data_IF_817687943758
#
_entry.id   IF_817687943758
#
_cell.length_a   1.000
_cell.length_b   1.000
_cell.length_c   1.000
_cell.angle_alpha   90.00
_cell.angle_beta   90.00
_cell.angle_gamma   90.00
#
_symmetry.space_group_name_H-M   'P 1'
#
loop_
_entity.id
_entity.type
_entity.pdbx_description
1 polymer ?
#
# COMPACT_ATOMS: atom_id res chain seq x y z
N UNK A 1 -19.94 -13.05 -0.72
CA UNK A 1 -21.00 -13.76 -0.07
C UNK A 1 -21.92 -12.79 0.51
N UNK A 2 -22.55 -12.29 -0.62
CA UNK A 2 -23.58 -11.20 -0.33
C UNK A 2 -24.94 -11.40 0.20
N UNK A 3 -25.03 -10.21 1.30
CA UNK A 3 -25.92 -10.14 2.32
C UNK A 3 -27.31 -9.27 2.19
N UNK A 4 -28.10 -9.76 1.39
CA UNK A 4 -29.55 -9.09 1.42
C UNK A 4 -29.95 -9.53 2.20
N UNK A 5 -30.64 -8.26 3.11
CA UNK A 5 -31.20 -8.71 4.44
C UNK A 5 -33.24 -8.69 3.70
N UNK A 6 -33.98 -8.86 4.34
CA UNK A 6 -35.39 -9.40 3.93
C UNK A 6 -36.51 -8.73 4.81
N UNK A 7 -36.97 -7.92 4.45
CA UNK A 7 -37.81 -6.97 5.33
C UNK A 7 -39.48 -7.78 5.42
N UNK A 8 -39.39 -7.81 6.95
CA UNK A 8 -40.72 -8.34 7.64
C UNK A 8 -41.37 -7.22 7.75
N UNK A 9 -42.73 -7.52 8.18
CA UNK A 9 -43.70 -5.90 8.58
C UNK A 9 -43.77 -6.01 10.31
N UNK A 10 -42.40 -6.65 10.72
CA UNK A 10 -41.95 -6.51 12.16
C UNK A 10 -40.80 -5.74 12.19
N UNK A 11 -39.94 -5.42 11.40
CA UNK A 11 -38.59 -4.50 10.84
C UNK A 11 -37.92 -5.15 9.99
N UNK A 12 -36.45 -4.63 9.82
CA UNK A 12 -35.49 -5.10 8.98
C UNK A 12 -34.53 -6.03 9.97
N UNK A 13 -34.27 -7.29 9.37
CA UNK A 13 -33.26 -7.69 10.62
C UNK A 13 -31.72 -7.30 9.21
N UNK A 14 -31.06 -7.49 10.05
CA UNK A 14 -29.60 -7.41 8.82
C UNK A 14 -28.83 -8.39 9.15
N UNK A 15 -28.00 -8.84 8.11
CA UNK A 15 -27.57 -10.59 8.27
C UNK A 15 -26.12 -10.16 7.83
N UNK A 16 -25.55 -8.99 7.81
CA UNK A 16 -23.88 -8.45 7.27
C UNK A 16 -23.14 -8.53 8.36
N UNK A 17 -21.95 -8.19 7.78
CA UNK A 17 -20.79 -9.24 8.45
C UNK A 17 -19.71 -7.72 9.12
N UNK A 18 -19.93 -8.62 10.81
CA UNK A 18 -18.82 -7.64 11.80
C UNK A 18 -17.54 -7.77 11.40
N UNK A 19 -16.86 -8.51 10.81
CA UNK A 19 -15.17 -9.02 11.01
C UNK A 19 -14.39 -7.73 10.15
N UNK A 20 -13.30 -7.31 10.53
CA UNK A 20 -12.17 -6.23 10.02
C UNK A 20 -11.08 -7.45 9.19
N UNK A 21 -11.10 -7.00 7.78
CA UNK A 21 -10.48 -7.33 6.59
C UNK A 21 -8.98 -6.53 7.00
N UNK A 22 -8.02 -7.38 7.70
CA UNK A 22 -6.68 -6.81 7.57
C UNK A 22 -5.77 -6.86 6.15
N UNK A 23 -5.05 -6.27 5.79
CA UNK A 23 -4.12 -6.32 4.28
C UNK A 23 -2.33 -6.30 4.86
N UNK A 24 -1.62 -7.28 4.98
CA UNK A 24 0.08 -6.41 5.11
C UNK A 24 0.19 -5.85 3.64
N UNK A 25 0.71 -4.41 4.33
CA UNK A 25 1.25 -3.71 2.99
C UNK A 25 2.78 -3.53 3.14
N UNK A 26 3.05 -4.17 4.00
CA UNK A 26 4.92 -3.92 4.20
C UNK A 26 5.33 -4.66 5.17
N UNK A 27 6.74 -5.08 5.53
CA UNK A 27 7.02 -5.86 6.59
C UNK A 27 6.54 -4.76 7.99
N UNK A 28 5.59 -5.82 8.49
CA UNK A 28 5.09 -4.61 9.94
C UNK A 28 3.92 -4.08 9.91
N UNK A 29 3.62 -3.33 8.90
CA UNK A 29 2.28 -2.56 8.50
C UNK A 29 1.15 -3.74 7.93
N UNK A 30 0.25 -3.64 8.89
CA UNK A 30 -1.27 -4.06 9.06
C UNK A 30 -2.31 -3.04 8.85
N UNK A 31 -2.38 -2.76 7.68
CA UNK A 31 -3.75 -1.55 7.51
C UNK A 31 -5.33 -2.75 7.54
N UNK A 32 -6.54 -1.99 8.24
CA UNK A 32 -7.62 -2.47 8.39
C UNK A 32 -8.17 -1.89 6.93
N UNK A 33 -8.82 -2.73 5.90
CA UNK A 33 -9.01 -1.85 4.66
C UNK A 33 -10.35 -1.77 4.40
N UNK A 34 -11.23 -2.42 5.62
CA UNK A 34 -12.97 -2.51 5.54
C UNK A 34 -13.63 -1.48 6.34
N UNK A 35 -14.71 -1.03 5.91
CA UNK A 35 -15.72 -0.42 6.88
C UNK A 35 -16.84 -1.64 6.85
N UNK A 36 -16.90 -1.98 7.76
CA UNK A 36 -18.19 -3.64 8.85
C UNK A 36 -19.31 -2.98 8.26
N UNK A 37 -19.94 -3.68 7.59
CA UNK A 37 -21.58 -3.12 7.45
C UNK A 37 -22.40 -3.45 8.47
N UNK A 38 -21.64 -3.84 9.67
CA UNK A 38 -22.48 -3.53 10.86
C UNK A 38 -22.49 -2.50 11.20
N UNK A 39 -21.10 -1.60 11.22
CA UNK A 39 -20.90 0.00 11.45
C UNK A 39 -21.23 0.67 10.36
N UNK A 40 -21.54 0.46 9.19
CA UNK A 40 -22.68 1.34 8.46
C UNK A 40 -24.50 1.08 8.84
N UNK A 41 -24.59 0.06 9.56
CA UNK A 41 -26.44 -0.24 9.41
C UNK A 41 -26.98 0.16 11.22
N UNK A 42 -25.48 0.10 11.84
CA UNK A 42 -25.89 0.73 13.07
C UNK A 42 -25.19 2.14 12.91
N UNK A 43 -26.26 3.23 13.18
CA UNK A 43 -25.84 4.74 13.41
C UNK A 43 -24.99 5.26 14.53
N UNK A 44 -25.08 4.19 15.79
CA UNK A 44 -24.89 4.72 17.27
C UNK A 44 -25.97 5.78 18.01
N UNK A 45 -26.87 6.33 17.13
CA UNK A 45 -27.92 7.08 17.79
C UNK A 45 -29.17 6.79 18.21
N UNK A 46 -29.33 4.95 18.92
CA UNK A 46 -30.49 4.23 18.76
C UNK A 46 -31.25 3.59 17.97
N UNK A 47 -31.18 3.99 16.55
CA UNK A 47 -31.58 3.48 15.78
C UNK A 47 -30.97 2.82 14.24
N UNK A 48 -30.92 2.28 13.48
CA UNK A 48 -30.79 1.61 12.37
C UNK A 48 -31.02 2.71 11.37
N UNK A 49 -30.47 2.85 10.10
CA UNK A 49 -30.47 3.33 8.82
C UNK A 49 -32.00 2.66 8.37
N UNK A 50 -32.21 1.00 8.70
CA UNK A 50 -33.44 1.07 8.54
C UNK A 50 -34.66 0.90 9.07
N UNK A 51 -34.57 1.13 10.33
CA UNK A 51 -35.35 1.60 11.32
C UNK A 51 -35.82 2.97 11.11
N UNK A 52 -34.73 4.13 10.76
CA UNK A 52 -34.93 5.77 9.86
C UNK A 52 -36.11 6.03 9.01
N UNK A 53 -36.09 4.91 7.91
CA UNK A 53 -36.71 4.60 6.74
C UNK A 53 -38.39 4.05 7.28
N UNK A 54 -37.91 3.21 8.13
CA UNK A 54 -38.95 2.50 8.23
C UNK A 54 -39.97 3.45 9.13
N UNK A 55 -39.61 3.96 9.82
CA UNK A 55 -40.32 5.35 11.04
C UNK A 55 -40.56 6.29 10.45
N UNK A 56 -40.09 6.96 9.21
CA UNK A 56 -40.96 7.57 7.47
C UNK A 56 -41.60 7.30 7.03
N UNK A 57 -41.82 5.74 6.53
CA UNK A 57 -42.64 5.24 6.17
C UNK A 57 -44.05 5.11 7.16
N UNK A 58 -44.27 4.80 8.37
CA UNK A 58 -45.01 4.65 9.07
C UNK A 58 -45.66 6.02 9.79
N UNK A 59 -44.65 6.80 9.67
CA UNK A 59 -45.47 8.81 9.80
C UNK A 59 -45.62 9.24 8.72
N UNK A 60 -45.96 8.29 8.03
CA UNK A 60 -46.16 9.26 6.18
C UNK A 60 -47.47 8.19 6.33
N UNK A 61 -48.09 7.46 6.83
CA UNK A 61 -49.02 6.75 6.94
C UNK A 61 -49.93 7.06 7.46
N UNK A 62 -49.26 7.01 8.53
CA UNK A 62 -50.20 7.90 10.03
C UNK A 62 -50.80 9.19 9.94
N UNK A 63 -50.08 10.30 8.64
CA UNK A 63 -50.52 11.44 8.55
C UNK A 63 -50.25 12.38 9.18
N UNK A 64 -49.04 11.89 10.41
CA UNK A 64 -49.06 12.68 11.64
C UNK A 64 -47.39 13.98 11.33
N UNK A 65 -47.88 15.29 11.12
CA UNK A 65 -46.98 15.90 10.70
C UNK A 65 -45.70 16.22 11.59
N UNK A 66 -46.05 15.91 12.80
CA UNK A 66 -44.91 15.88 13.60
C UNK A 66 -43.87 14.91 13.72
N UNK A 67 -44.51 13.64 13.99
CA UNK A 67 -44.21 12.05 13.34
C UNK A 67 -43.17 12.42 12.34
N UNK A 68 -43.54 13.03 11.28
CA UNK A 68 -42.30 13.25 9.80
C UNK A 68 -41.71 13.80 10.31
N UNK A 69 -41.57 15.30 10.57
CA UNK A 69 -40.53 16.10 10.74
C UNK A 69 -39.36 14.92 11.81
N UNK A 70 -39.69 14.50 12.70
CA UNK A 70 -38.89 13.67 13.44
C UNK A 70 -38.09 12.40 12.47
N UNK A 71 -39.31 11.54 12.10
CA UNK A 71 -38.29 10.98 11.31
C UNK A 71 -37.82 11.46 9.72
N UNK A 72 -37.68 12.49 9.57
CA UNK A 72 -36.90 12.99 8.19
C UNK A 72 -35.15 13.44 9.38
N UNK A 73 -35.47 14.12 10.16
CA UNK A 73 -34.36 14.41 11.00
C UNK A 73 -33.34 12.84 11.08
N UNK A 74 -34.31 11.98 11.94
CA UNK A 74 -33.93 10.83 11.82
C UNK A 74 -32.92 10.06 10.52
N UNK A 75 -33.51 10.25 9.20
CA UNK A 75 -32.88 9.35 7.98
C UNK A 75 -31.86 10.84 7.64
N UNK A 76 -32.07 11.99 7.78
CA UNK A 76 -30.73 12.74 7.81
C UNK A 76 -29.76 12.54 7.94
N UNK A 77 -29.56 12.43 9.62
CA UNK A 77 -29.16 11.76 10.68
C UNK A 77 -28.48 10.57 9.41
N UNK A 78 -28.59 9.23 9.16
CA UNK A 78 -28.87 8.49 8.91
C UNK A 78 -27.90 8.27 7.27
N UNK A 79 -28.05 9.05 6.87
CA UNK A 79 -27.20 9.29 5.26
C UNK A 79 -26.32 10.03 5.80
N UNK A 80 -25.78 10.89 7.06
CA UNK A 80 -24.47 11.66 6.80
C UNK A 80 -23.88 10.29 7.55
N UNK A 81 -24.28 9.43 8.46
CA UNK A 81 -23.56 8.34 9.06
C UNK A 81 -23.10 7.56 7.91
N UNK A 82 -23.87 7.46 6.58
CA UNK A 82 -23.55 6.87 5.56
C UNK A 82 -22.12 7.40 4.31
N UNK A 83 -22.39 8.73 4.80
CA UNK A 83 -21.49 9.90 3.81
C UNK A 83 -19.85 9.57 4.78
N UNK A 84 -20.26 9.57 6.06
CA UNK A 84 -18.71 9.14 6.80
C UNK A 84 -18.49 8.00 6.79
N UNK A 85 -18.80 7.01 6.60
CA UNK A 85 -18.35 5.96 6.36
C UNK A 85 -17.75 5.62 5.16
N UNK A 86 -18.55 6.23 4.32
CA UNK A 86 -18.18 6.31 2.86
C UNK A 86 -16.57 7.29 2.97
N UNK A 87 -16.53 8.47 3.05
CA UNK A 87 -15.52 8.69 3.62
C UNK A 87 -13.96 7.98 4.46
N UNK A 88 -14.45 6.93 5.41
CA UNK A 88 -13.50 6.19 5.96
C UNK A 88 -13.18 5.26 4.98
N UNK A 89 -13.69 5.12 3.81
CA UNK A 89 -12.93 4.04 2.91
C UNK A 89 -12.37 4.31 1.99
N UNK A 90 -12.93 6.07 1.73
CA UNK A 90 -12.20 7.02 0.44
C UNK A 90 -11.23 7.27 1.62
N UNK A 91 -10.62 7.42 2.85
CA UNK A 91 -8.81 7.57 3.54
C UNK A 91 -8.57 6.31 3.68
N UNK A 92 -8.86 4.94 3.24
CA UNK A 92 -8.48 3.98 3.51
C UNK A 92 -7.59 3.47 2.24
N UNK A 93 -8.53 3.95 0.57
CA UNK A 93 -8.17 4.30 -0.29
C UNK A 93 -6.79 5.22 -0.69
N UNK A 94 -6.95 6.38 -0.15
CA UNK A 94 -5.59 6.98 -0.31
C UNK A 94 -4.25 6.64 0.62
N UNK A 95 -5.02 5.97 1.79
CA UNK A 95 -3.48 5.71 2.43
C UNK A 95 -2.93 4.57 1.96
N UNK A 96 -3.90 3.83 0.53
CA UNK A 96 -3.48 2.81 0.08
C UNK A 96 -2.20 3.05 -1.04
N UNK A 97 -2.84 4.24 -1.87
CA UNK A 97 -2.53 4.95 -3.18
C UNK A 97 -0.70 5.81 -2.22
N UNK A 98 -1.00 6.12 -1.08
CA UNK A 98 0.72 6.69 -0.41
C UNK A 98 1.54 5.89 -0.03
N UNK A 99 0.96 4.78 0.03
CA UNK A 99 1.97 3.02 0.76
C UNK A 99 2.38 2.86 -0.90
N UNK A 100 1.89 2.49 -2.08
CA UNK A 100 2.25 2.19 -3.11
C UNK A 100 3.14 3.35 -3.69
N UNK A 101 3.04 4.26 -3.93
CA UNK A 101 3.44 5.57 -3.97
C UNK A 101 5.16 5.56 -3.57
N UNK A 102 4.89 5.44 -1.92
CA UNK A 102 6.13 4.97 -1.36
C UNK A 102 7.50 3.95 -1.78
N UNK A 103 6.31 3.08 -1.70
CA UNK A 103 7.25 1.73 -2.29
C UNK A 103 8.07 1.73 -3.63
N UNK A 104 6.96 2.60 -4.45
CA UNK A 104 7.93 2.81 -5.69
C UNK A 104 9.09 3.78 -5.68
N UNK A 105 9.02 4.58 -4.63
CA UNK A 105 10.44 5.28 -4.12
C UNK A 105 11.38 5.00 -3.81
N UNK A 106 10.76 4.14 -2.96
CA UNK A 106 12.06 3.07 -2.04
C UNK A 106 12.86 1.80 -2.69
N UNK A 107 11.62 1.38 -3.86
CA UNK A 107 12.38 0.63 -4.91
C UNK A 107 13.49 1.39 -5.85
N UNK A 108 12.98 2.34 -6.01
CA UNK A 108 14.03 3.16 -7.41
C UNK A 108 15.09 3.52 -6.68
N UNK A 109 15.24 3.75 -5.37
CA UNK A 109 16.26 4.30 -4.28
C UNK A 109 17.48 3.26 -4.32
N UNK A 110 16.86 2.41 -4.11
CA UNK A 110 17.86 0.66 -3.41
C UNK A 110 17.97 0.41 -4.70
N UNK A 111 17.60 0.52 -6.13
CA UNK A 111 18.00 0.52 -7.66
C UNK A 111 19.02 1.04 -7.76
N UNK A 112 19.07 2.52 -7.66
CA UNK A 112 20.11 3.49 -7.77
C UNK A 112 21.61 3.16 -6.87
N UNK A 113 21.22 2.95 -5.51
CA UNK A 113 22.46 2.50 -4.58
C UNK A 113 23.09 1.17 -5.10
N UNK A 114 22.18 0.23 -5.82
CA UNK A 114 22.92 -0.97 -5.84
C UNK A 114 23.97 -0.86 -7.19
N UNK A 115 23.37 -0.03 -8.58
CA UNK A 115 24.33 0.61 -9.49
C UNK A 115 25.19 1.04 -9.57
N UNK A 116 25.04 2.54 -7.88
CA UNK A 116 26.29 3.02 -7.56
C UNK A 116 27.28 2.30 -6.74
N UNK A 117 26.82 1.05 -6.18
CA UNK A 117 27.71 0.11 -5.51
C UNK A 117 28.64 -0.77 -6.68
N UNK A 118 27.81 -1.42 -8.04
CA UNK A 118 28.23 -2.28 -9.14
C UNK A 118 29.32 -1.16 -9.32
N UNK A 119 28.83 0.02 -9.83
CA UNK A 119 29.78 0.69 -11.03
C UNK A 119 31.16 0.72 -10.14
N UNK A 120 31.17 1.23 -8.54
CA UNK A 120 32.45 1.24 -7.75
C UNK A 120 32.96 0.26 -7.92
N UNK A 121 32.53 -1.12 -7.73
CA UNK A 121 33.46 -2.31 -8.06
C UNK A 121 33.76 -2.49 -9.25
N UNK A 122 33.11 -2.54 -10.29
CA UNK A 122 33.58 -2.60 -11.68
C UNK A 122 34.95 -1.60 -11.86
N UNK A 123 35.15 -0.20 -11.48
CA UNK A 123 36.09 0.91 -11.75
C UNK A 123 37.15 0.03 -11.02
N UNK A 124 37.16 -0.44 -9.81
CA UNK A 124 38.12 -1.37 -8.82
C UNK A 124 38.78 -2.24 -9.64
N UNK A 125 37.63 -3.27 -10.19
CA UNK A 125 38.15 -4.37 -10.87
C UNK A 125 39.18 -4.03 -12.10
N UNK A 126 38.56 -2.55 -12.94
CA UNK A 126 39.41 -2.63 -14.33
C UNK A 126 40.69 -1.76 -13.82
N UNK A 127 40.96 -1.60 -12.57
CA UNK A 127 42.12 -0.62 -12.19
C UNK A 127 43.05 -1.41 -11.69
N UNK A 128 42.71 -2.25 -10.88
CA UNK A 128 43.89 -3.51 -10.65
C UNK A 128 43.84 -4.53 -11.84
N UNK A 129 42.72 -4.47 -12.35
CA UNK A 129 43.35 -5.37 -14.02
C UNK A 129 44.70 -4.42 -14.95
N UNK A 130 44.44 -3.11 -15.05
CA UNK A 130 45.31 -2.60 -15.62
C UNK A 130 46.87 -2.60 -14.72
N UNK A 131 46.68 -2.39 -13.64
CA UNK A 131 48.16 -2.35 -12.71
C UNK A 131 48.52 -3.86 -12.99
N UNK A 132 48.38 -4.89 -13.10
CA UNK A 132 48.33 -6.26 -13.02
C UNK A 132 49.16 -6.35 -14.95
N UNK A 133 48.43 -5.54 -15.87
CA UNK A 133 49.47 -5.28 -17.31
C UNK A 133 50.13 -4.66 -17.35
N UNK A 134 50.09 -3.42 -16.63
CA UNK A 134 51.62 -2.47 -16.93
C UNK A 134 52.45 -3.60 -15.71
N UNK A 135 52.67 -4.08 -15.02
CA UNK A 135 53.45 -4.77 -13.93
C UNK A 135 53.96 -6.15 -14.72
N UNK A 136 52.94 -7.08 -15.62
CA UNK A 136 53.43 -8.01 -16.46
C UNK A 136 54.26 -7.37 -17.44
N UNK A 137 53.90 -5.96 -18.04
CA UNK A 137 54.48 -5.59 -19.02
C UNK A 137 55.79 -5.06 -18.79
N UNK A 138 56.09 -4.48 -17.76
CA UNK A 138 57.32 -3.94 -16.88
C UNK A 138 58.33 -5.27 -17.03
N UNK A 139 57.44 -5.94 -16.31
CA UNK A 139 58.36 -7.63 -16.08
C UNK A 139 58.93 -8.20 -17.47
N UNK A 140 58.03 -8.45 -18.41
CA UNK A 140 58.67 -8.60 -19.63
C UNK A 140 59.48 -8.20 -20.19
N UNK A 141 59.78 -7.04 -20.06
CA UNK A 141 60.48 -5.83 -20.96
C UNK A 141 61.72 -6.12 -19.94
N UNK A 142 61.92 -6.22 -18.60
CA UNK A 142 63.13 -6.20 -17.95
C UNK A 142 64.05 -7.81 -18.32
N UNK A 143 63.17 -8.95 -18.11
CA UNK A 143 63.09 -10.11 -19.01
C UNK A 143 64.08 -9.81 -20.19
N UNK A 144 63.72 -9.36 -21.05
CA UNK A 144 64.01 -9.34 -22.64
C UNK A 144 65.22 -8.31 -22.54
N UNK A 145 65.66 -7.29 -21.83
CA UNK A 145 66.71 -6.46 -21.70
C UNK A 145 67.84 -7.66 -20.86
N UNK A 146 67.36 -8.62 -20.12
CA UNK A 146 68.90 -9.50 -19.33
C UNK A 146 69.15 -10.46 -19.86
N UNK A 147 67.92 -11.20 -21.02
CA UNK A 147 68.24 -11.89 -21.70
C UNK A 147 69.15 -11.38 -22.74
N UNK A 148 68.96 -10.46 -23.44
CA UNK A 148 69.91 -9.60 -24.85
C UNK A 148 70.89 -8.99 -23.88
N UNK A 149 71.31 -8.78 -22.84
CA UNK A 149 72.74 -8.70 -22.31
C UNK A 149 73.41 -9.83 -22.24
N UNK A 150 72.54 -11.13 -21.34
CA UNK A 150 73.51 -12.37 -21.22
C UNK A 150 74.16 -12.79 -22.54
N UNK A 151 72.86 -12.53 -23.90
CA UNK A 151 73.77 -13.67 -25.40
C UNK A 151 74.48 -12.74 -25.52
N UNK A 152 75.13 -11.44 -25.56
CA UNK A 152 75.70 -10.67 -25.62
C UNK A 152 77.37 -10.72 -24.51
N UNK A 153 77.19 -10.92 -23.50
CA UNK A 153 78.42 -11.57 -22.98
C UNK A 153 78.82 -13.32 -22.68
N UNK A 154 77.70 -13.41 -23.61
CA UNK A 154 78.19 -14.94 -23.59
C UNK A 154 78.95 -15.12 -25.16
N UNK A 155 78.98 -14.23 -26.16
CA UNK A 155 79.42 -14.19 -27.10
C UNK A 155 81.54 -13.46 -26.90
N UNK A 156 81.64 -12.88 -26.10
CA UNK A 156 83.29 -12.50 -25.75
C UNK A 156 83.53 -13.75 -24.46
#
# INVERSE_FOLDING_TARGET
>A
RDGSGTADASGVTYYGNAQSRTRAVGPDLNLAINVTGARVHDTGDGFTITEALQGLIDAVRTNDAAQITTALDDVIQARDHLLDAATEAGTVAQRLDQAAEHLANTRLEVERQRSATEDADLAETITNLQRSQTSLQATLQVLATLKQTSLLDFLR
#
